data_IF_565690439884
#
_entry.id   IF_565690439884
#
_cell.length_a   1.000
_cell.length_b   1.000
_cell.length_c   1.000
_cell.angle_alpha   90.00
_cell.angle_beta   90.00
_cell.angle_gamma   90.00
#
_symmetry.space_group_name_H-M   'P 1'
#
loop_
_entity.id
_entity.type
_entity.pdbx_description
1 polymer ?
#
# COMPACT_ATOMS: atom_id res chain seq x y z
N UNK A 1 -30.96 -6.67 -17.09
CA UNK A 1 -30.01 -5.37 -16.08
C UNK A 1 -28.27 -6.47 -15.98
N UNK A 2 -27.34 -5.74 -16.12
CA UNK A 2 -26.12 -6.59 -15.83
C UNK A 2 -26.14 -6.12 -14.64
N UNK A 3 -25.81 -6.77 -13.80
CA UNK A 3 -25.34 -7.31 -12.23
C UNK A 3 -23.71 -7.20 -12.53
N UNK A 4 -23.14 -6.05 -12.50
CA UNK A 4 -21.29 -6.25 -12.02
C UNK A 4 -21.45 -7.22 -11.12
N UNK A 5 -20.09 -7.88 -11.67
CA UNK A 5 -19.68 -9.69 -11.00
C UNK A 5 -19.12 -8.33 -9.54
N UNK A 6 -19.53 -9.67 -8.37
CA UNK A 6 -19.16 -9.16 -6.91
C UNK A 6 -17.82 -8.46 -6.68
N UNK A 7 -17.13 -9.19 -8.06
CA UNK A 7 -15.80 -8.44 -7.73
C UNK A 7 -15.32 -7.59 -8.18
N UNK A 8 -16.50 -6.81 -8.68
CA UNK A 8 -16.19 -5.50 -9.27
C UNK A 8 -17.29 -4.48 -7.56
N UNK A 9 -18.16 -5.53 -7.14
CA UNK A 9 -18.47 -4.29 -5.99
C UNK A 9 -17.51 -3.46 -5.20
N UNK A 10 -17.90 -3.10 -4.30
CA UNK A 10 -17.03 -2.19 -3.43
C UNK A 10 -17.48 -3.27 -2.34
N UNK A 11 -16.75 -3.45 -1.63
CA UNK A 11 -16.37 -4.32 -0.23
C UNK A 11 -16.37 -3.36 1.24
N UNK A 12 -16.89 -4.21 2.40
CA UNK A 12 -16.77 -3.51 3.56
C UNK A 12 -16.09 -2.43 4.29
N UNK A 13 -14.79 -2.73 3.54
CA UNK A 13 -13.81 -2.32 3.98
C UNK A 13 -13.59 -0.93 3.25
N UNK A 14 -12.79 0.30 4.26
CA UNK A 14 -12.25 1.68 3.70
C UNK A 14 -10.78 1.79 3.85
N UNK A 15 -9.98 2.11 2.75
CA UNK A 15 -8.77 2.36 2.60
C UNK A 15 -8.48 3.79 3.79
N UNK A 16 -7.32 3.78 4.04
CA UNK A 16 -7.50 5.10 5.58
C UNK A 16 -6.66 5.99 4.69
N UNK A 17 -6.31 5.35 3.15
CA UNK A 17 -5.39 6.63 2.52
C UNK A 17 -5.93 7.63 1.61
N UNK A 18 -7.19 6.71 0.54
CA UNK A 18 -7.86 6.94 -0.07
C UNK A 18 -9.14 6.88 -0.01
N UNK A 19 -9.82 7.01 1.28
CA UNK A 19 -11.01 6.54 1.51
C UNK A 19 -12.06 6.29 0.70
N UNK A 20 -11.89 4.79 -0.45
CA UNK A 20 -12.38 3.88 -1.24
C UNK A 20 -12.74 2.83 -0.51
N UNK A 21 -14.00 2.25 -0.77
CA UNK A 21 -14.12 1.08 -0.13
C UNK A 21 -13.07 -0.26 -0.98
N UNK A 22 -13.14 -1.18 -0.41
CA UNK A 22 -12.36 -2.35 -1.26
C UNK A 22 -12.42 -3.80 -0.43
N UNK A 23 -12.81 -4.63 -1.38
CA UNK A 23 -12.80 -6.08 -0.71
C UNK A 23 -11.66 -6.44 0.46
N UNK A 24 -11.93 -7.26 1.47
CA UNK A 24 -11.05 -7.55 2.57
C UNK A 24 -9.65 -8.65 1.64
N UNK A 25 -10.28 -9.34 0.74
CA UNK A 25 -9.91 -10.72 -0.07
C UNK A 25 -8.94 -9.42 -1.29
N UNK A 26 -8.97 -8.60 -1.63
CA UNK A 26 -8.34 -8.00 -2.61
C UNK A 26 -7.45 -6.95 -1.73
N UNK A 27 -7.43 -6.64 -0.71
CA UNK A 27 -6.66 -5.89 0.68
C UNK A 27 -5.49 -6.49 0.44
N UNK A 28 -4.67 -5.50 0.85
CA UNK A 28 -3.30 -5.72 1.22
C UNK A 28 -2.85 -5.18 2.81
N UNK A 29 -1.82 -5.69 3.64
CA UNK A 29 -1.53 -5.18 4.71
C UNK A 29 -0.06 -4.62 4.74
N UNK A 30 0.19 -3.68 5.36
CA UNK A 30 1.33 -2.58 5.62
C UNK A 30 2.31 -3.71 5.92
N UNK A 31 3.75 -3.91 6.07
CA UNK A 31 4.45 -4.69 6.61
C UNK A 31 4.84 -3.99 8.09
N UNK A 32 4.87 -2.94 8.04
CA UNK A 32 5.75 -2.14 8.99
C UNK A 32 4.77 -1.24 10.02
N UNK A 33 3.55 -1.03 9.44
CA UNK A 33 2.74 -0.54 10.49
C UNK A 33 1.01 -1.49 10.65
N UNK A 34 0.98 -2.44 9.90
CA UNK A 34 0.02 -3.59 9.41
C UNK A 34 -1.08 -3.00 9.49
N UNK A 35 -1.85 -1.44 8.78
CA UNK A 35 -2.86 -1.20 8.64
C UNK A 35 -3.50 -1.99 6.92
N UNK A 36 -4.67 -1.57 7.34
CA UNK A 36 -4.85 -2.12 5.55
C UNK A 36 -4.72 -1.40 4.46
N UNK A 37 -4.77 -1.91 3.44
CA UNK A 37 -4.32 -1.08 2.69
C UNK A 37 -5.46 -1.44 0.96
N UNK A 38 -6.06 -0.87 0.19
CA UNK A 38 -6.80 -1.17 -0.93
C UNK A 38 -5.66 -1.35 -1.80
N UNK A 39 -5.99 -2.28 -2.67
CA UNK A 39 -5.21 -2.30 -4.49
C UNK A 39 -4.50 -1.25 -5.05
N UNK A 40 -5.51 0.07 -5.07
CA UNK A 40 -4.99 0.82 -5.68
C UNK A 40 -3.57 2.11 -4.63
N UNK A 41 -3.59 1.92 -3.47
CA UNK A 41 -3.12 2.88 -3.14
C UNK A 41 -1.53 2.08 -2.16
N UNK A 42 -1.71 0.07 -2.47
CA UNK A 42 -0.30 -0.29 -1.95
C UNK A 42 0.75 0.03 -3.22
N UNK A 43 2.07 -0.20 -2.36
CA UNK A 43 2.99 0.10 -2.87
C UNK A 43 4.12 -0.84 -2.56
N UNK A 44 4.83 -1.23 -3.58
CA UNK A 44 5.60 -2.43 -3.57
C UNK A 44 7.23 -2.05 -4.10
N UNK A 45 8.23 -2.29 -3.17
CA UNK A 45 9.66 -2.33 -3.14
C UNK A 45 10.43 -3.58 -4.30
N UNK A 46 10.72 -3.39 -4.99
CA UNK A 46 10.96 -4.23 -6.07
C UNK A 46 12.29 -5.39 -5.10
N UNK A 47 13.36 -4.44 -4.79
CA UNK A 47 14.32 -5.35 -3.83
C UNK A 47 13.69 -6.39 -3.31
N UNK A 48 12.72 -5.91 -1.86
CA UNK A 48 12.29 -6.88 -1.08
C UNK A 48 11.21 -7.43 -1.05
N UNK A 49 10.35 -6.82 -1.94
CA UNK A 49 8.91 -7.69 -2.40
C UNK A 49 7.91 -7.72 -1.25
N UNK A 50 8.38 -6.39 -0.51
CA UNK A 50 7.66 -5.97 0.50
C UNK A 50 6.15 -4.99 0.20
N UNK A 51 5.16 -5.27 0.78
CA UNK A 51 3.89 -4.87 0.73
C UNK A 51 4.03 -3.25 1.53
N UNK A 52 4.25 -1.99 1.23
CA UNK A 52 3.71 -0.80 2.01
C UNK A 52 2.93 0.07 1.86
N UNK A 53 2.13 0.87 3.00
CA UNK A 53 1.31 1.87 2.53
C UNK A 53 2.34 3.12 2.48
N UNK A 54 1.40 4.00 1.29
CA UNK A 54 2.48 5.53 1.07
C UNK A 54 2.74 6.00 2.24
N UNK A 55 2.69 6.14 3.22
CA UNK A 55 3.30 6.94 4.32
C UNK A 55 4.99 6.18 4.23
N UNK A 56 4.54 4.43 4.87
CA UNK A 56 5.96 3.76 4.99
C UNK A 56 6.55 3.67 3.93
N UNK A 57 6.59 3.55 2.52
CA UNK A 57 6.90 4.02 1.28
C UNK A 57 7.98 5.70 1.11
N UNK A 58 7.15 6.38 1.71
CA UNK A 58 7.64 7.48 1.46
C UNK A 58 8.89 7.51 2.59
N UNK A 59 8.67 6.98 3.90
CA UNK A 59 9.81 6.91 5.27
C UNK A 59 10.79 6.31 4.61
N UNK A 60 10.81 5.26 3.73
CA UNK A 60 11.68 4.36 3.41
C UNK A 60 12.69 4.19 2.58
N UNK A 61 12.14 5.09 1.34
CA UNK A 61 12.67 6.01 0.20
C UNK A 61 13.78 6.87 0.91
N UNK A 62 13.30 7.87 2.16
CA UNK A 62 14.06 8.94 2.72
C UNK A 62 15.17 8.56 3.42
N UNK A 63 15.10 7.32 3.76
CA UNK A 63 16.30 6.28 4.71
C UNK A 63 17.42 6.09 3.47
N UNK A 64 16.90 5.61 2.34
CA UNK A 64 18.04 4.97 1.16
C UNK A 64 18.75 6.70 0.90
N UNK A 65 18.17 7.57 1.11
CA UNK A 65 19.13 8.74 0.36
C UNK A 65 19.97 9.43 1.14
N UNK A 66 19.64 9.23 2.74
CA UNK A 66 20.41 9.45 4.27
C UNK A 66 21.49 8.63 4.41
N UNK A 67 21.88 7.45 3.89
CA UNK A 67 22.81 6.37 3.09
C UNK A 67 23.78 6.53 2.77
N UNK A 68 22.61 6.97 1.30
CA UNK A 68 24.14 7.54 0.06
C UNK A 68 25.31 8.81 0.96
N UNK A 69 24.41 9.70 1.60
CA UNK A 69 25.20 10.80 1.29
C UNK A 69 26.03 10.80 2.71
N UNK A 70 25.99 9.63 3.46
CA UNK A 70 27.35 9.14 4.42
C UNK A 70 28.41 8.74 3.99
N UNK A 71 28.55 8.08 2.78
CA UNK A 71 29.47 7.11 2.23
C UNK A 71 30.22 8.05 1.07
N UNK A 72 29.49 9.67 0.61
CA UNK A 72 30.83 10.30 -0.11
C UNK A 72 31.40 11.35 1.07
N UNK A 73 31.50 11.43 2.41
CA UNK A 73 32.05 12.18 3.33
C UNK A 73 33.11 11.84 3.69
#
# INVERSE_FOLDING_TARGET
MNEAPWWLESGPETCQFCLRTFHYEAGYHCIYCDRPICPACVEETFESRDTLCPECHEEAGHGSQRAHEREEG
#
